data_IF_961704351857
#
_entry.id   IF_961704351857
#
_cell.length_a   1.000
_cell.length_b   1.000
_cell.length_c   1.000
_cell.angle_alpha   90.00
_cell.angle_beta   90.00
_cell.angle_gamma   90.00
#
_symmetry.space_group_name_H-M   'P 1'
#
loop_
_entity.id
_entity.type
_entity.pdbx_description
1 polymer ?
#
# COMPACT_ATOMS: atom_id res chain seq x y z
N UNK A 1 -8.58 -23.71 3.32
CA UNK A 1 -7.43 -23.93 4.09
C UNK A 1 -7.88 -21.89 4.51
N UNK A 2 -7.59 -22.28 5.76
CA UNK A 2 -7.39 -20.98 6.73
C UNK A 2 -6.21 -19.45 5.93
N UNK A 3 -5.04 -20.11 5.22
CA UNK A 3 -4.62 -19.41 4.47
C UNK A 3 -5.27 -18.71 3.05
N UNK A 4 -5.71 -19.57 2.27
CA UNK A 4 -6.48 -18.98 1.27
C UNK A 4 -7.30 -17.84 1.69
N UNK A 5 -8.62 -18.05 2.61
CA UNK A 5 -8.84 -17.33 3.22
C UNK A 5 -8.60 -16.05 3.79
N UNK A 6 -7.70 -15.93 4.46
CA UNK A 6 -6.79 -14.78 4.62
C UNK A 6 -6.01 -14.00 3.52
N UNK A 7 -5.69 -14.67 2.63
CA UNK A 7 -4.86 -14.19 1.66
C UNK A 7 -6.49 -13.18 0.26
N UNK A 8 -7.35 -14.05 -0.10
CA UNK A 8 -8.80 -13.94 -0.41
C UNK A 8 -9.10 -12.44 0.49
N UNK A 9 -9.07 -12.22 1.63
CA UNK A 9 -9.70 -11.40 2.50
C UNK A 9 -8.98 -9.73 2.20
N UNK A 10 -7.41 -10.11 2.39
CA UNK A 10 -6.64 -8.89 2.37
C UNK A 10 -6.77 -8.53 0.87
N UNK A 11 -6.62 -8.84 -0.17
CA UNK A 11 -6.96 -8.66 -1.65
C UNK A 11 -7.84 -7.64 -1.71
N UNK A 12 -9.27 -8.16 -0.92
CA UNK A 12 -10.41 -7.56 -0.97
C UNK A 12 -10.33 -6.09 -0.48
N UNK A 13 -9.72 -6.46 0.97
CA UNK A 13 -9.27 -4.60 1.52
C UNK A 13 -8.45 -3.85 0.71
N UNK A 14 -7.53 -4.56 0.37
CA UNK A 14 -6.75 -3.39 -0.48
C UNK A 14 -7.57 -2.93 -1.61
N UNK A 15 -8.34 -3.99 -2.48
CA UNK A 15 -9.19 -3.34 -3.53
C UNK A 15 -10.13 -2.22 -2.84
N UNK A 16 -10.39 -2.08 -1.62
CA UNK A 16 -11.86 -1.60 -1.37
C UNK A 16 -10.90 -0.21 -1.09
N UNK A 17 -9.62 0.02 -0.61
CA UNK A 17 -8.95 0.98 -0.10
C UNK A 17 -8.67 1.72 -1.18
N UNK A 18 -8.63 1.04 -2.20
CA UNK A 18 -7.63 1.61 -3.30
C UNK A 18 -8.88 2.15 -4.46
N UNK A 19 -10.07 1.31 -4.13
CA UNK A 19 -11.56 2.15 -4.98
C UNK A 19 -11.90 3.20 -3.92
N UNK A 20 -11.58 3.40 -2.64
CA UNK A 20 -12.18 4.67 -1.96
C UNK A 20 -11.17 5.47 -2.26
N UNK A 21 -10.07 5.89 -1.74
CA UNK A 21 -9.04 6.34 -2.43
C UNK A 21 -9.25 7.06 -3.50
N UNK A 22 -8.92 6.17 -4.19
CA UNK A 22 -9.20 6.72 -5.75
C UNK A 22 -10.51 7.63 -5.72
N UNK A 23 -11.49 7.24 -5.85
CA UNK A 23 -12.65 8.01 -5.28
C UNK A 23 -13.11 9.38 -4.99
N UNK A 24 -11.98 9.90 -3.92
CA UNK A 24 -11.80 10.86 -2.91
C UNK A 24 -10.69 11.32 -3.40
N UNK A 25 -9.50 11.23 -4.56
CA UNK A 25 -8.66 12.07 -4.85
C UNK A 25 -8.75 13.27 -4.95
N UNK A 26 -8.85 14.42 -4.57
CA UNK A 26 -8.25 15.69 -5.00
C UNK A 26 -6.83 15.70 -5.82
N UNK A 27 -6.44 16.79 -6.55
CA UNK A 27 -5.10 17.24 -7.02
C UNK A 27 -3.85 17.85 -5.93
N UNK A 28 -4.52 18.22 -4.54
CA UNK A 28 -4.25 18.35 -3.94
C UNK A 28 -3.99 17.19 -2.93
N UNK A 29 -4.53 16.47 -2.81
CA UNK A 29 -4.44 14.90 -1.89
C UNK A 29 -3.17 13.86 -2.73
N UNK A 30 -3.65 14.28 -3.58
CA UNK A 30 -2.91 13.77 -5.00
C UNK A 30 -1.20 13.80 -4.58
N UNK A 31 -0.89 15.33 -4.99
CA UNK A 31 0.30 15.93 -4.50
C UNK A 31 0.70 15.64 -3.21
N UNK A 32 -0.10 15.91 -2.55
CA UNK A 32 0.41 15.39 -0.87
C UNK A 32 1.28 13.78 -0.62
N UNK A 33 0.53 12.89 -1.17
CA UNK A 33 0.70 12.00 -1.27
C UNK A 33 1.78 11.42 -2.29
N UNK A 34 1.66 12.21 -3.37
CA UNK A 34 3.37 11.82 -3.51
C UNK A 34 4.55 12.51 -2.97
N UNK A 35 4.42 13.89 -2.21
CA UNK A 35 5.32 14.21 -1.57
C UNK A 35 6.02 13.71 -0.14
N UNK A 36 4.80 12.22 0.34
CA UNK A 36 4.81 12.11 1.72
C UNK A 36 4.99 10.33 1.17
N UNK A 37 5.25 10.13 -0.06
CA UNK A 37 5.28 8.57 -0.66
C UNK A 37 6.35 7.91 0.09
N UNK A 38 7.19 8.45 0.37
CA UNK A 38 8.26 7.77 0.79
C UNK A 38 8.57 7.58 2.40
N UNK A 39 7.74 8.38 2.84
CA UNK A 39 7.34 8.48 4.41
C UNK A 39 6.40 7.60 4.78
N UNK A 40 5.34 7.45 3.94
CA UNK A 40 4.40 6.45 4.08
C UNK A 40 4.96 5.01 3.51
N UNK A 41 5.45 4.76 2.57
CA UNK A 41 6.40 3.61 2.74
C UNK A 41 7.28 3.19 4.38
N UNK A 42 8.11 3.93 4.48
CA UNK A 42 8.87 3.79 5.47
C UNK A 42 7.99 3.10 7.16
N UNK A 43 7.12 4.58 6.97
CA UNK A 43 6.31 3.92 7.91
C UNK A 43 5.51 2.67 8.10
N UNK A 44 4.97 2.07 6.82
CA UNK A 44 4.77 0.33 6.70
C UNK A 44 5.61 -0.40 6.85
N UNK A 45 7.02 -0.17 6.37
CA UNK A 45 8.19 -0.85 6.36
C UNK A 45 7.98 -1.21 8.12
N UNK A 46 8.23 -0.45 9.06
CA UNK A 46 8.59 -0.28 10.38
C UNK A 46 7.16 -1.22 10.95
N UNK A 47 6.08 -1.13 10.36
CA UNK A 47 4.75 -2.00 11.16
C UNK A 47 4.74 -2.99 10.68
N UNK A 48 5.27 -3.77 9.18
CA UNK A 48 5.26 -4.89 9.19
C UNK A 48 6.87 -5.55 9.57
N UNK A 49 7.69 -5.09 10.41
CA UNK A 49 8.69 -5.34 11.02
C UNK A 49 8.54 -5.84 12.14
N UNK A 50 8.35 -5.14 12.19
CA UNK A 50 7.53 -5.21 13.87
C UNK A 50 6.45 -6.52 14.28
N UNK A 51 5.76 -6.49 13.20
CA UNK A 51 4.65 -7.81 12.90
C UNK A 51 5.28 -8.82 12.45
N UNK A 52 6.35 -8.85 11.76
CA UNK A 52 6.69 -10.13 11.28
C UNK A 52 8.21 -11.09 11.69
N UNK A 53 8.70 -9.46 12.41
CA UNK A 53 10.22 -10.02 12.69
C UNK A 53 11.30 -10.16 11.24
N UNK A 54 11.01 -9.45 10.47
CA UNK A 54 11.30 -10.20 8.62
C UNK A 54 12.22 -8.82 8.44
N UNK A 55 12.70 -8.74 7.90
CA UNK A 55 14.11 -7.67 7.89
C UNK A 55 14.75 -7.86 6.26
N UNK A 56 13.79 -8.03 5.23
CA UNK A 56 13.96 -8.30 3.95
C UNK A 56 13.68 -7.05 2.87
N UNK A 57 12.90 -5.74 3.61
CA UNK A 57 12.78 -4.96 3.00
C UNK A 57 13.44 -3.66 2.44
N UNK A 58 13.18 -3.19 1.42
CA UNK A 58 13.79 -1.90 0.61
C UNK A 58 14.29 -0.59 1.75
N UNK A 59 15.10 -0.43 1.45
CA UNK A 59 15.55 1.60 2.10
C UNK A 59 14.47 2.61 1.59
N UNK A 60 14.27 2.37 0.42
CA UNK A 60 13.50 3.26 -0.34
C UNK A 60 12.37 2.52 -1.03
N UNK A 61 11.23 3.38 -1.53
CA UNK A 61 9.80 2.77 -1.91
C UNK A 61 9.93 2.59 -3.48
N UNK A 62 10.01 0.91 -4.09
CA UNK A 62 10.14 0.93 -4.71
C UNK A 62 9.20 1.17 -5.97
N UNK A 63 7.89 1.85 -5.29
CA UNK A 63 6.82 1.82 -6.36
C UNK A 63 6.33 3.61 -6.49
N UNK A 64 5.86 3.86 -7.47
CA UNK A 64 5.59 5.17 -7.65
C UNK A 64 3.89 5.52 -6.86
N UNK A 65 3.37 6.34 -7.20
CA UNK A 65 2.12 6.74 -6.35
C UNK A 65 0.94 6.11 -7.49
N UNK A 66 1.48 6.03 -9.08
CA UNK A 66 0.70 5.96 -9.92
C UNK A 66 0.44 3.93 -9.73
N UNK A 67 1.50 3.59 -9.59
CA UNK A 67 1.86 2.29 -9.60
C UNK A 67 0.87 1.83 -8.48
N UNK A 68 0.90 2.28 -7.28
CA UNK A 68 0.16 1.82 -5.91
C UNK A 68 -1.40 1.90 -6.10
N UNK A 69 -1.93 3.18 -7.00
CA UNK A 69 -3.44 3.45 -7.32
C UNK A 69 -3.61 3.04 -8.26
N UNK A 70 -2.91 2.14 -9.19
CA UNK A 70 -3.49 1.15 -10.37
C UNK A 70 -4.39 -0.25 -9.51
N UNK A 71 -5.74 -0.21 -10.01
CA UNK A 71 -6.10 -1.27 -9.74
C UNK A 71 -6.07 -2.85 -10.50
N UNK A 72 -4.86 -2.88 -11.30
CA UNK A 72 -4.41 -4.12 -11.89
C UNK A 72 -2.91 -4.31 -11.56
N UNK A 73 -2.64 -3.44 -10.82
CA UNK A 73 -1.03 -3.15 -10.33
C UNK A 73 -0.79 -3.96 -8.93
N UNK A 74 -0.72 -5.03 -9.06
CA UNK A 74 -0.39 -6.21 -7.77
C UNK A 74 -1.69 -6.54 -7.37
N UNK A 75 -1.84 -7.80 -6.57
CA UNK A 75 -2.65 -8.25 -6.16
C UNK A 75 -2.65 -8.34 -4.43
#
# INVERSE_FOLDING_TARGET
>A
MEYERNYRHWIGEIKTFRYDLNNHLTTNLTNKLQDDLENIYQSAVEFVKIKTDLNIFLEKCPYTLVQLLDENYLP
#
